data_IF_065285992666
#
_entry.id   IF_065285992666
#
_cell.length_a   1.000
_cell.length_b   1.000
_cell.length_c   1.000
_cell.angle_alpha   90.00
_cell.angle_beta   90.00
_cell.angle_gamma   90.00
#
_symmetry.space_group_name_H-M   'P 1'
#
loop_
_entity.id
_entity.type
_entity.pdbx_description
1 polymer ?
#
# COMPACT_ATOMS: atom_id res chain seq x y z
N UNK A 1 -6.52 0.10 -7.37
CA UNK A 1 -7.29 -0.13 -6.39
C UNK A 1 -7.16 1.15 -5.58
N UNK A 2 -8.23 1.81 -6.07
CA UNK A 2 -8.90 3.34 -5.21
C UNK A 2 -8.85 3.55 -4.21
N UNK A 3 -9.34 2.72 -3.66
CA UNK A 3 -9.41 2.40 -2.86
C UNK A 3 -8.49 2.85 -1.39
N UNK A 4 -7.19 2.85 -1.94
CA UNK A 4 -5.68 2.80 -0.84
C UNK A 4 -5.42 3.78 -1.12
N UNK A 5 -5.76 4.57 -1.57
CA UNK A 5 -5.34 6.04 -2.52
C UNK A 5 -6.02 6.74 -0.87
N UNK A 6 -6.35 7.18 -0.20
CA UNK A 6 -6.44 7.58 1.11
C UNK A 6 -5.78 7.26 2.06
N UNK A 7 -5.21 6.05 2.32
CA UNK A 7 -4.22 5.23 3.13
C UNK A 7 -2.77 6.04 2.78
N UNK A 8 -2.57 5.88 1.60
CA UNK A 8 -0.84 6.55 0.89
C UNK A 8 -1.30 8.08 1.04
N UNK A 9 -2.23 8.83 0.82
CA UNK A 9 -2.13 10.45 1.22
C UNK A 9 -2.01 10.51 2.64
N UNK A 10 -2.72 9.83 3.51
CA UNK A 10 -2.49 9.93 4.69
C UNK A 10 -0.90 9.20 5.33
N UNK A 11 -0.05 8.51 4.56
CA UNK A 11 1.27 7.98 5.08
C UNK A 11 2.00 9.23 4.10
N UNK A 12 1.82 9.48 2.71
CA UNK A 12 2.39 10.90 2.44
C UNK A 12 2.40 12.23 3.32
N UNK A 13 0.98 12.70 3.67
CA UNK A 13 0.75 13.50 4.26
C UNK A 13 1.90 13.43 6.31
N UNK A 14 2.05 12.19 6.16
CA UNK A 14 3.01 12.16 7.82
C UNK A 14 4.39 12.17 7.75
N UNK A 15 4.88 11.92 6.60
CA UNK A 15 5.87 11.84 5.95
C UNK A 15 6.49 13.36 5.96
N UNK A 16 5.31 14.24 5.45
CA UNK A 16 5.67 15.75 5.08
C UNK A 16 5.01 16.45 6.10
N UNK A 17 5.21 15.92 7.21
CA UNK A 17 4.55 16.28 8.89
C UNK A 17 3.48 17.30 8.70
N UNK A 18 2.49 17.30 7.62
CA UNK A 18 1.19 17.83 7.63
C UNK A 18 0.10 17.56 8.51
N UNK A 19 0.75 16.08 9.24
CA UNK A 19 -0.14 15.72 10.38
C UNK A 19 0.53 15.12 11.12
N UNK A 20 0.11 14.98 12.52
CA UNK A 20 0.70 14.89 14.04
C UNK A 20 0.54 13.62 14.29
N UNK A 21 0.03 12.84 13.01
CA UNK A 21 -1.09 11.34 13.56
C UNK A 21 0.24 9.81 13.33
N UNK A 22 0.12 9.26 14.03
CA UNK A 22 1.35 8.24 13.77
C UNK A 22 0.51 6.97 12.59
N UNK A 23 1.03 7.22 11.51
CA UNK A 23 0.31 5.96 10.23
C UNK A 23 0.91 4.73 10.35
N UNK A 24 1.97 4.87 10.65
CA UNK A 24 2.64 3.34 10.68
C UNK A 24 2.14 1.96 11.85
N UNK A 25 2.55 1.15 11.64
CA UNK A 25 1.43 -0.08 12.43
C UNK A 25 0.59 -0.31 12.30
N UNK A 26 -0.29 0.26 11.40
CA UNK A 26 -1.80 0.32 11.29
C UNK A 26 -2.11 -0.71 9.88
N UNK A 27 -2.69 -2.28 10.75
CA UNK A 27 -3.02 -2.88 9.35
C UNK A 27 -4.34 -2.72 8.67
N UNK A 28 -3.59 -1.92 7.43
CA UNK A 28 -4.82 -1.47 6.90
C UNK A 28 -5.87 -2.49 6.36
N UNK A 29 -5.86 -3.64 6.48
CA UNK A 29 -6.29 -4.81 6.44
C UNK A 29 -7.71 -4.74 7.21
N UNK A 30 -7.53 -3.85 8.26
CA UNK A 30 -8.88 -4.14 9.15
C UNK A 30 -9.97 -3.41 8.78
N UNK A 31 -9.54 -2.20 7.65
CA UNK A 31 -10.82 -1.12 7.50
C UNK A 31 -10.87 -1.23 5.94
N UNK A 32 -10.30 -3.02 5.53
CA UNK A 32 -11.52 -2.68 4.14
C UNK A 32 -12.62 -3.71 4.36
N UNK A 33 -13.17 -3.97 3.29
CA UNK A 33 -14.68 -4.20 2.60
C UNK A 33 -14.79 -4.60 1.37
N UNK A 34 -14.35 -5.62 0.87
CA UNK A 34 -15.04 -5.86 -0.52
C UNK A 34 -13.96 -4.86 -1.35
N UNK A 35 -12.75 -4.35 -1.34
CA UNK A 35 -11.87 -3.44 -1.45
C UNK A 35 -12.50 -1.99 -1.46
N UNK A 36 -13.17 -1.74 -1.05
CA UNK A 36 -13.69 -0.75 -0.23
C UNK A 36 -12.98 -0.02 1.28
N UNK A 37 -12.42 0.76 1.43
CA UNK A 37 -12.24 1.41 2.70
C UNK A 37 -12.85 2.25 3.16
N UNK A 38 -13.21 1.28 4.94
CA UNK A 38 -13.44 2.72 5.81
C UNK A 38 -12.80 3.40 6.30
N UNK A 39 -12.91 4.70 6.19
CA UNK A 39 -11.68 5.65 6.01
C UNK A 39 -12.64 6.41 7.16
N UNK A 40 -13.75 6.45 7.86
CA UNK A 40 -14.14 7.14 9.18
C UNK A 40 -13.67 6.07 10.40
N UNK A 41 -13.28 4.91 10.11
CA UNK A 41 -12.92 4.03 11.26
C UNK A 41 -11.22 4.01 11.16
N UNK A 42 -10.67 4.12 10.10
CA UNK A 42 -9.27 4.21 9.57
C UNK A 42 -8.75 5.74 10.63
N UNK A 43 -9.45 6.63 10.38
CA UNK A 43 -9.83 8.24 10.67
C UNK A 43 -9.53 7.69 12.65
N UNK A 44 -10.65 7.26 12.94
CA UNK A 44 -10.84 6.90 14.10
C UNK A 44 -9.48 5.91 15.20
N UNK A 45 -9.28 5.27 14.66
CA UNK A 45 -7.81 4.54 15.00
C UNK A 45 -6.85 5.50 15.07
N UNK A 46 -6.70 6.04 13.91
CA UNK A 46 -5.58 7.23 14.11
C UNK A 46 -5.38 8.32 15.28
N UNK A 47 -7.17 8.62 15.40
CA UNK A 47 -7.01 9.66 16.40
C UNK A 47 -7.14 9.06 17.77
N UNK A 48 -7.29 7.74 17.97
CA UNK A 48 -7.65 7.09 19.67
C UNK A 48 -7.10 7.65 20.75
N UNK A 49 -5.50 7.70 20.37
CA UNK A 49 -5.30 8.01 21.91
C UNK A 49 -4.64 9.87 21.71
N UNK A 50 -6.00 10.78 21.20
CA UNK A 50 -5.72 12.08 20.89
C UNK A 50 -7.23 12.44 21.36
N UNK A 51 -7.17 13.73 22.01
CA UNK A 51 -8.80 14.13 22.59
C UNK A 51 -8.85 14.88 20.67
N UNK A 52 -9.18 14.21 20.07
CA UNK A 52 -9.91 15.29 18.78
C UNK A 52 -11.42 15.01 18.59
N UNK A 53 -11.73 16.03 18.49
CA UNK A 53 -13.23 16.31 18.38
C UNK A 53 -14.23 15.44 16.87
N UNK A 54 -15.27 15.45 16.73
CA UNK A 54 -15.48 15.23 15.57
C UNK A 54 -15.49 15.71 14.20
N UNK A 55 -15.68 17.15 14.59
CA UNK A 55 -15.41 18.05 13.32
C UNK A 55 -14.04 18.18 13.04
N UNK A 56 -12.84 18.14 14.05
CA UNK A 56 -11.56 18.21 13.27
C UNK A 56 -11.21 16.48 12.61
N UNK A 57 -11.76 15.27 13.12
CA UNK A 57 -12.05 13.97 12.71
C UNK A 57 -12.36 14.11 10.59
N UNK A 58 -13.32 14.45 10.69
CA UNK A 58 -13.98 15.08 9.20
C UNK A 58 -12.95 15.96 8.40
N UNK A 59 -12.46 17.17 8.97
CA UNK A 59 -11.21 17.56 8.32
C UNK A 59 -10.31 16.93 8.35
N UNK A 60 -10.07 16.00 8.74
CA UNK A 60 -8.89 15.24 8.37
C UNK A 60 -9.27 14.30 7.15
N UNK A 61 -10.60 13.26 7.29
CA UNK A 61 -11.03 12.62 6.16
C UNK A 61 -10.70 13.50 5.35
N UNK A 62 -11.51 14.97 5.11
CA UNK A 62 -11.30 15.49 3.72
C UNK A 62 -10.17 15.59 3.38
N UNK A 63 -9.34 16.30 4.30
CA UNK A 63 -7.66 16.08 3.62
C UNK A 63 -7.11 15.11 2.42
N UNK A 64 -7.44 14.19 3.53
CA UNK A 64 -6.76 12.42 2.81
C UNK A 64 -7.36 12.65 1.47
N UNK A 65 -8.41 12.86 1.71
CA UNK A 65 -9.79 13.03 0.10
C UNK A 65 -8.76 13.08 -1.01
N UNK A 66 -8.64 14.64 -0.29
CA UNK A 66 -8.49 15.94 -1.21
C UNK A 66 -6.47 15.47 -1.64
N UNK A 67 -5.78 14.81 -0.92
CA UNK A 67 -4.51 14.35 -0.98
C UNK A 67 -4.44 13.19 -2.20
N UNK A 68 -5.66 12.19 -1.93
CA UNK A 68 -5.20 11.03 -2.44
C UNK A 68 -5.73 11.31 -4.23
N UNK A 69 -6.59 12.48 -4.69
CA UNK A 69 -6.73 13.00 -5.77
C UNK A 69 -5.73 13.67 -6.74
N UNK A 70 -4.98 14.07 -6.12
CA UNK A 70 -3.62 14.52 -6.99
C UNK A 70 -3.15 13.62 -7.34
N UNK A 71 -2.93 13.96 -8.70
CA UNK A 71 -2.05 12.73 -10.14
C UNK A 71 -0.56 12.16 -9.22
N UNK A 72 -0.54 11.11 -8.39
CA UNK A 72 0.52 10.64 -8.29
C UNK A 72 0.68 9.59 -8.64
N UNK A 73 2.28 9.09 -9.47
CA UNK A 73 2.85 7.92 -10.15
C UNK A 73 1.92 6.60 -8.28
N UNK A 74 0.99 5.56 -8.86
CA UNK A 74 0.42 4.78 -7.95
C UNK A 74 1.34 3.75 -7.93
N UNK A 75 2.37 3.36 -8.33
CA UNK A 75 3.41 2.97 -8.24
C UNK A 75 4.67 3.29 -6.49
N UNK A 76 4.49 4.27 -6.61
CA UNK A 76 5.10 5.41 -5.38
C UNK A 76 3.98 5.64 -4.66
N UNK A 77 2.57 5.82 -4.67
CA UNK A 77 1.85 6.23 -3.79
C UNK A 77 1.43 5.27 -2.58
N UNK A 78 1.45 3.54 -3.13
CA UNK A 78 0.76 2.81 -2.21
C UNK A 78 2.14 1.88 -1.81
N UNK A 79 2.80 1.69 -0.26
CA UNK A 79 3.36 0.44 -0.12
C UNK A 79 3.31 -0.73 -0.40
N UNK A 80 3.97 -1.51 -0.50
CA UNK A 80 3.41 -3.04 -1.04
C UNK A 80 2.78 -3.75 0.01
N UNK A 81 2.81 -3.14 1.96
CA UNK A 81 2.39 -3.57 2.82
C UNK A 81 0.65 -3.25 2.85
N UNK A 82 0.25 -2.19 2.70
CA UNK A 82 -1.09 -2.03 2.51
C UNK A 82 -1.51 -2.14 1.18
N UNK A 83 -1.12 -2.61 0.41
CA UNK A 83 -1.61 -3.49 -1.19
C UNK A 83 -1.67 -4.61 -0.59
N UNK A 84 -0.73 -5.58 0.02
CA UNK A 84 -1.34 -7.17 0.17
C UNK A 84 -1.87 -7.16 1.59
N UNK A 85 -1.97 -6.32 2.51
CA UNK A 85 -3.09 -6.50 3.60
C UNK A 85 -4.77 -5.75 2.75
N UNK A 86 -4.72 -5.03 2.14
CA UNK A 86 -5.96 -4.64 1.90
C UNK A 86 -6.78 -6.00 0.59
N UNK A 87 -5.52 -6.06 -0.36
CA UNK A 87 -5.75 -7.45 -1.11
C UNK A 87 -6.62 -8.39 -0.19
N UNK A 88 -5.49 -8.95 0.41
CA UNK A 88 -6.05 -10.33 1.47
C UNK A 88 -7.30 -10.14 2.16
N UNK A 89 -7.55 -8.99 2.84
CA UNK A 89 -9.15 -8.61 3.38
C UNK A 89 -10.19 -8.66 2.25
N UNK A 90 -10.18 -8.16 1.13
CA UNK A 90 -10.96 -8.31 0.03
C UNK A 90 -11.00 -9.86 -0.33
N UNK A 91 -10.02 -10.30 -0.56
CA UNK A 91 -10.21 -11.85 -0.79
C UNK A 91 -10.64 -12.81 0.11
N UNK A 92 -10.57 -12.30 1.36
CA UNK A 92 -11.46 -12.90 2.29
C UNK A 92 -13.05 -12.73 2.09
N UNK A 93 -13.54 -11.64 1.70
CA UNK A 93 -14.88 -11.69 1.49
C UNK A 93 -15.70 -12.22 0.01
N UNK A 94 -14.25 -12.42 -0.96
CA UNK A 94 -14.92 -13.22 -1.94
C UNK A 94 -14.76 -14.98 -1.73
N UNK A 95 -13.90 -15.43 -1.20
CA UNK A 95 -13.11 -17.10 -1.29
C UNK A 95 -14.69 -17.11 0.40
N UNK A 96 -14.52 -16.50 1.24
CA UNK A 96 -14.73 -16.92 2.73
C UNK A 96 -13.76 -17.09 3.58
N UNK A 97 -14.26 -16.95 4.97
CA UNK A 97 -13.47 -16.83 6.04
C UNK A 97 -12.53 -18.10 6.72
N UNK A 98 -13.32 -19.25 5.56
CA UNK A 98 -13.01 -20.80 5.90
C UNK A 98 -11.36 -20.84 5.63
N UNK A 99 -10.88 -19.81 4.78
CA UNK A 99 -9.29 -19.30 4.06
C UNK A 99 -8.91 -18.55 4.93
N UNK A 100 -8.79 -17.71 6.30
CA UNK A 100 -8.59 -17.18 6.66
C UNK A 100 -6.70 -17.02 6.82
N UNK A 101 -6.20 -18.36 6.54
CA UNK A 101 -4.33 -18.35 7.17
C UNK A 101 -4.36 -18.40 5.76
N UNK A 102 -4.95 -18.40 4.25
CA UNK A 102 -4.40 -18.30 3.16
C UNK A 102 -4.42 -16.85 2.57
N UNK A 103 -5.25 -15.52 3.40
CA UNK A 103 -5.51 -14.28 2.94
C UNK A 103 -5.46 -13.26 4.10
N UNK A 104 -4.53 -13.70 4.62
CA UNK A 104 -3.34 -12.38 5.87
C UNK A 104 -2.55 -12.03 4.69
N UNK A 105 -2.48 -10.88 4.93
CA UNK A 105 -1.50 -10.19 3.95
C UNK A 105 0.27 -10.70 3.70
N UNK A 106 0.62 -11.84 4.47
CA UNK A 106 1.82 -11.93 4.45
C UNK A 106 1.86 -13.46 3.71
N UNK A 107 0.58 -13.91 3.67
CA UNK A 107 0.34 -15.06 2.64
C UNK A 107 0.27 -14.73 1.32
N UNK A 108 -0.61 -13.22 1.14
CA UNK A 108 -1.23 -13.11 0.08
C UNK A 108 0.27 -12.39 -1.02
N UNK A 109 1.15 -11.78 0.24
CA UNK A 109 2.45 -11.32 -0.24
C UNK A 109 3.29 -12.43 -0.40
N UNK A 110 3.47 -13.94 -0.06
CA UNK A 110 3.82 -14.64 -0.03
C UNK A 110 3.56 -15.29 -1.74
N UNK A 111 2.35 -15.40 -2.01
CA UNK A 111 1.79 -15.71 -3.12
C UNK A 111 2.15 -15.13 -4.40
N UNK A 112 1.92 -13.79 -4.16
CA UNK A 112 2.48 -12.79 -5.54
C UNK A 112 4.24 -13.05 -5.90
N UNK A 113 4.75 -12.74 -4.63
CA UNK A 113 6.28 -13.25 -4.53
C UNK A 113 6.23 -14.04 -5.48
N UNK A 114 5.90 -15.29 -4.93
CA UNK A 114 5.84 -16.92 -5.78
C UNK A 114 5.48 -16.72 -7.07
N UNK A 115 3.87 -16.55 -7.51
CA UNK A 115 3.41 -16.01 -9.24
C UNK A 115 4.48 -14.87 -9.54
N UNK A 116 5.71 -13.92 -9.55
CA UNK A 116 6.03 -12.90 -9.29
C UNK A 116 7.22 -13.94 -10.51
N UNK A 117 7.12 -13.71 -11.99
CA UNK A 117 8.73 -14.73 -12.60
C UNK A 117 9.69 -13.75 -12.81
N UNK A 118 11.06 -14.41 -13.03
CA UNK A 118 12.39 -14.05 -13.84
C UNK A 118 11.58 -12.96 -15.42
N UNK A 119 10.20 -13.62 -15.87
CA UNK A 119 10.23 -12.85 -17.06
C UNK A 119 9.51 -11.74 -16.47
N UNK A 120 8.31 -11.59 -15.62
CA UNK A 120 7.75 -10.44 -15.52
C UNK A 120 8.76 -9.34 -14.65
N UNK A 121 9.97 -9.44 -14.35
CA UNK A 121 10.78 -8.36 -13.89
C UNK A 121 11.51 -8.56 -15.21
N UNK A 122 11.62 -8.90 -15.66
CA UNK A 122 12.44 -7.90 -16.84
C UNK A 122 11.72 -6.99 -17.96
N UNK A 123 10.16 -7.36 -17.85
CA UNK A 123 9.47 -6.17 -18.34
C UNK A 123 9.48 -4.84 -17.41
N UNK A 124 10.07 -5.22 -16.42
CA UNK A 124 9.50 -3.61 -15.38
C UNK A 124 10.91 -2.48 -15.76
N UNK A 125 10.04 -1.59 -15.81
CA UNK A 125 11.14 -0.33 -15.61
C UNK A 125 12.45 -0.15 -14.96
N UNK A 126 12.30 -1.18 -13.62
CA UNK A 126 13.45 -1.18 -12.75
C UNK A 126 14.80 -2.07 -13.31
N UNK A 127 14.02 -2.95 -13.96
CA UNK A 127 15.13 -3.94 -14.68
C UNK A 127 15.59 -3.56 -15.86
N UNK A 128 15.21 -2.43 -16.57
CA UNK A 128 15.93 -1.61 -17.72
C UNK A 128 16.69 -0.68 -16.95
N UNK A 129 15.97 0.02 -16.07
CA UNK A 129 17.07 1.16 -15.38
C UNK A 129 18.34 0.58 -14.57
N UNK A 130 18.24 -0.83 -14.38
CA UNK A 130 19.26 -1.42 -14.15
C UNK A 130 19.93 -1.56 -14.85
N UNK A 131 20.06 -2.33 -15.90
CA UNK A 131 21.03 -2.49 -17.19
C UNK A 131 21.24 -1.77 -17.93
N UNK A 132 20.45 -0.30 -18.00
CA UNK A 132 21.23 0.36 -18.62
C UNK A 132 22.23 1.63 -17.45
N UNK A 133 22.19 1.23 -16.24
CA UNK A 133 23.14 1.49 -15.38
C UNK A 133 24.49 0.27 -15.25
N UNK A 134 23.93 -0.41 -15.29
CA UNK A 134 25.57 -1.27 -15.53
C UNK A 134 26.06 -0.90 -16.77
N UNK A 135 25.65 -1.02 -18.23
CA UNK A 135 26.13 -0.62 -19.07
C UNK A 135 27.15 0.33 -19.24
N UNK A 136 26.87 1.41 -17.89
CA UNK A 136 27.39 2.54 -17.61
C UNK A 136 28.78 2.66 -16.92
N UNK A 137 28.38 1.25 -15.72
CA UNK A 137 29.36 1.74 -14.56
C UNK A 137 30.02 0.26 -14.93
N UNK A 138 29.80 -0.58 -15.73
CA UNK A 138 30.73 -1.59 -15.44
C UNK A 138 30.81 -2.77 -14.38
N UNK A 139 29.67 -2.51 -13.68
CA UNK A 139 29.54 -3.53 -12.74
C UNK A 139 28.21 -4.06 -12.78
N UNK A 140 28.12 -5.39 -12.78
CA UNK A 140 26.98 -6.35 -12.91
C UNK A 140 26.20 -6.55 -11.25
N UNK A 141 25.03 -6.34 -11.51
CA UNK A 141 23.98 -6.22 -10.06
C UNK A 141 22.82 -7.56 -10.30
N UNK A 142 22.40 -7.26 -11.63
CA UNK A 142 21.29 -8.43 -12.04
C UNK A 142 21.97 -9.69 -12.43
N UNK A 143 21.57 -10.87 -11.56
CA UNK A 143 21.98 -12.03 -11.95
C UNK A 143 22.24 -12.53 -13.05
N UNK A 144 23.39 -13.52 -13.17
CA UNK A 144 23.91 -13.75 -14.98
C UNK A 144 22.29 -14.56 -15.35
N UNK A 145 21.63 -15.08 -14.40
CA UNK A 145 20.48 -16.29 -14.89
C UNK A 145 19.56 -15.18 -15.89
N UNK A 146 19.50 -13.66 -15.90
CA UNK A 146 18.56 -12.69 -16.27
C UNK A 146 19.07 -12.33 -17.31
N UNK A 147 20.00 -12.37 -17.85
CA UNK A 147 20.93 -11.77 -19.36
C UNK A 147 20.55 -12.32 -20.15
#
# INVERSE_FOLDING_TARGET
>A
MDGLRPVSAARLLNLNRKIPYKVSNIDVGDFFNGFLLDLSEYVLKLTKETAVTAEERRVLEELFVLEAKKEYDPWQFTNGHDFYSALGASLRGDLGARRYAQTWGFEVEMHIRLAFTDADFKETHIFAALKSWEARTRYSVVSKRLH
#
